data_IF_791530863122
#
_entry.id   IF_791530863122
#
_cell.length_a   1.000
_cell.length_b   1.000
_cell.length_c   1.000
_cell.angle_alpha   90.00
_cell.angle_beta   90.00
_cell.angle_gamma   90.00
#
_symmetry.space_group_name_H-M   'P 1'
#
loop_
_entity.id
_entity.type
_entity.pdbx_description
1 polymer ?
#
# COMPACT_ATOMS: atom_id res chain seq x y z
N UNK A 1 0.07 -6.88 5.63
CA UNK A 1 -0.14 -7.84 7.19
C UNK A 1 -0.89 -8.45 7.80
N UNK A 2 -2.40 -8.95 6.46
CA UNK A 2 -3.07 -9.47 7.22
C UNK A 2 -3.39 -10.66 8.14
N UNK A 3 -2.23 -11.46 7.63
CA UNK A 3 -1.62 -13.02 8.58
C UNK A 3 -1.37 -12.95 10.09
N UNK A 4 -0.74 -11.29 10.29
CA UNK A 4 -0.32 -11.13 11.39
C UNK A 4 -1.32 -10.56 12.71
N UNK A 5 -2.20 -9.79 11.85
CA UNK A 5 -3.33 -9.09 12.48
C UNK A 5 -4.17 -10.06 13.00
N UNK A 6 -4.53 -11.17 12.06
CA UNK A 6 -5.32 -12.33 12.41
C UNK A 6 -4.98 -13.24 13.61
N UNK A 7 -3.70 -13.35 13.29
CA UNK A 7 -3.23 -14.63 14.75
C UNK A 7 -2.19 -13.36 15.84
N UNK A 8 -1.85 -12.27 15.81
CA UNK A 8 -1.48 -11.84 16.91
C UNK A 8 -2.20 -11.96 18.12
N UNK A 9 -3.71 -12.07 18.40
CA UNK A 9 -4.08 -12.46 19.74
C UNK A 9 -3.43 -13.69 20.56
N UNK A 10 -3.81 -14.65 19.49
CA UNK A 10 -3.05 -16.16 20.01
C UNK A 10 -1.55 -16.16 20.17
N UNK A 11 -0.84 -15.52 19.53
CA UNK A 11 0.85 -15.92 19.17
C UNK A 11 1.43 -15.14 19.91
N UNK A 12 1.12 -13.64 19.94
CA UNK A 12 2.14 -12.17 19.74
C UNK A 12 2.47 -11.84 18.32
N UNK A 13 3.02 -10.90 18.06
CA UNK A 13 3.53 -10.51 16.95
C UNK A 13 4.80 -10.96 16.56
N UNK A 14 5.63 -10.79 17.27
CA UNK A 14 6.78 -11.32 17.14
C UNK A 14 7.50 -12.70 17.16
N UNK A 15 6.90 -13.41 17.50
CA UNK A 15 6.93 -15.00 17.45
C UNK A 15 6.32 -15.08 15.67
N UNK A 16 5.41 -14.26 15.09
CA UNK A 16 4.89 -14.32 13.96
C UNK A 16 6.33 -13.89 12.99
N UNK A 17 6.29 -12.72 13.51
CA UNK A 17 7.58 -11.57 12.88
C UNK A 17 8.98 -12.74 12.11
N UNK A 18 9.30 -13.91 13.86
CA UNK A 18 10.48 -14.64 13.81
C UNK A 18 10.17 -15.60 12.18
N UNK A 19 8.89 -16.38 12.55
CA UNK A 19 8.40 -17.03 11.51
C UNK A 19 8.27 -17.05 10.36
N UNK A 20 7.95 -15.86 9.92
CA UNK A 20 7.85 -14.99 8.64
C UNK A 20 9.41 -14.54 7.90
N UNK A 21 10.55 -14.53 8.55
CA UNK A 21 11.38 -13.48 8.64
C UNK A 21 11.55 -12.33 8.26
N UNK A 22 10.40 -11.39 9.08
CA UNK A 22 10.07 -10.13 8.89
C UNK A 22 10.50 -9.59 10.77
N UNK A 23 11.00 -8.18 10.08
CA UNK A 23 11.44 -7.25 11.49
C UNK A 23 10.00 -7.07 12.51
N UNK A 24 10.49 -7.31 13.83
CA UNK A 24 9.09 -6.82 14.09
C UNK A 24 8.41 -5.22 14.14
N UNK A 25 9.49 -4.51 14.00
CA UNK A 25 9.70 -2.99 13.67
C UNK A 25 9.02 -2.83 12.18
N UNK A 26 9.24 -3.47 11.39
CA UNK A 26 8.44 -3.14 9.66
C UNK A 26 7.24 -3.69 10.44
N UNK A 27 6.71 -4.78 11.16
CA UNK A 27 5.42 -4.45 11.47
C UNK A 27 4.38 -3.32 12.37
N UNK A 28 4.98 -2.83 13.12
CA UNK A 28 4.58 -1.84 13.82
C UNK A 28 4.65 -0.49 13.28
N UNK A 29 5.94 0.00 12.48
CA UNK A 29 5.62 0.78 11.27
C UNK A 29 4.37 0.56 10.59
N UNK A 30 4.50 -0.21 9.87
CA UNK A 30 3.22 -0.48 9.10
C UNK A 30 1.53 -0.56 9.70
N UNK A 31 1.69 -0.82 10.80
CA UNK A 31 0.24 -0.77 11.31
C UNK A 31 0.09 0.65 11.88
N UNK A 32 1.50 1.53 12.34
CA UNK A 32 1.13 2.62 12.54
C UNK A 32 1.12 3.68 11.67
N UNK A 33 1.24 3.52 10.29
CA UNK A 33 0.82 3.98 8.93
C UNK A 33 -0.77 3.85 8.35
N UNK A 34 -1.34 2.74 8.49
CA UNK A 34 -2.27 1.85 8.83
C UNK A 34 -3.61 3.32 9.72
N UNK A 35 -2.89 3.04 10.71
CA UNK A 35 -4.03 3.97 11.95
C UNK A 35 -3.80 5.48 11.58
N UNK A 36 -2.44 6.10 11.66
CA UNK A 36 -2.38 7.34 10.96
C UNK A 36 -1.55 7.84 9.80
N UNK A 37 -2.71 7.88 8.47
CA UNK A 37 -2.07 8.05 7.24
C UNK A 37 -1.06 8.83 6.65
N UNK A 38 -0.73 10.19 8.20
CA UNK A 38 0.09 11.24 7.92
C UNK A 38 1.94 10.63 8.09
N UNK A 39 1.70 9.64 8.75
CA UNK A 39 3.36 8.53 8.88
C UNK A 39 3.53 8.24 7.34
N UNK A 40 2.75 8.00 6.25
CA UNK A 40 2.90 7.40 5.29
C UNK A 40 3.67 8.62 4.47
N UNK A 41 5.15 7.65 3.63
CA UNK A 41 6.41 8.24 3.18
C UNK A 41 5.29 9.22 1.90
N UNK A 42 6.11 10.54 1.96
CA UNK A 42 5.99 11.41 0.60
C UNK A 42 5.33 10.37 -0.79
N UNK A 43 6.37 9.92 -0.99
CA UNK A 43 5.96 8.74 -2.22
C UNK A 43 4.95 8.52 -2.01
N UNK A 44 4.27 7.45 -1.23
CA UNK A 44 3.08 6.83 -0.82
C UNK A 44 1.93 7.47 -1.02
N UNK A 45 1.40 8.86 -0.63
CA UNK A 45 1.00 9.87 -0.27
C UNK A 45 0.51 10.24 -2.21
N UNK A 46 1.56 10.94 -3.06
CA UNK A 46 2.07 10.79 -4.14
C UNK A 46 1.43 10.19 -4.92
N UNK A 47 1.49 8.76 -4.96
CA UNK A 47 1.04 7.49 -5.57
C UNK A 47 -0.46 7.52 -5.28
N UNK A 48 -0.72 7.93 -4.21
CA UNK A 48 -2.93 7.53 -4.14
C UNK A 48 -2.81 8.68 -5.07
N UNK A 49 -2.78 9.85 -4.96
CA UNK A 49 -3.08 11.28 -5.49
C UNK A 49 -2.70 10.89 -7.05
N UNK A 50 -2.26 10.25 -8.00
CA UNK A 50 -1.77 9.97 -9.03
C UNK A 50 -2.53 8.52 -9.54
N UNK A 51 -2.74 7.62 -8.93
CA UNK A 51 -3.70 6.65 -8.87
C UNK A 51 -4.96 7.20 -9.03
N UNK A 52 -5.63 8.41 -9.18
CA UNK A 52 -6.91 8.70 -9.30
C UNK A 52 -6.67 9.72 -10.78
N UNK A 53 -5.56 10.33 -10.98
CA UNK A 53 -5.44 10.53 -12.25
C UNK A 53 -4.96 9.55 -13.29
N UNK A 54 -4.80 8.90 -13.56
CA UNK A 54 -3.88 7.52 -14.02
C UNK A 54 -5.57 7.01 -14.29
N UNK A 55 -6.29 6.44 -13.07
CA UNK A 55 -7.73 6.52 -13.76
C UNK A 55 -8.78 6.98 -14.54
N UNK A 56 -8.48 8.36 -14.40
CA UNK A 56 -9.33 9.13 -15.12
C UNK A 56 -8.97 9.28 -16.58
N UNK A 57 -7.42 9.61 -16.79
CA UNK A 57 -7.17 9.65 -17.97
C UNK A 57 -7.29 8.43 -18.91
N UNK A 58 -7.64 7.25 -18.20
CA UNK A 58 -7.73 5.38 -18.95
C UNK A 58 -9.11 5.75 -19.00
N UNK A 59 -9.32 6.10 -18.19
CA UNK A 59 -11.32 5.92 -18.83
C UNK A 59 -11.69 6.80 -19.87
N UNK A 60 -11.03 8.12 -19.58
CA UNK A 60 -11.50 9.59 -20.82
C UNK A 60 -10.85 8.70 -22.28
N UNK A 61 -9.79 7.73 -22.30
CA UNK A 61 -9.49 6.96 -23.37
C UNK A 61 -10.16 6.03 -24.15
N UNK A 62 -11.53 6.37 -24.68
CA UNK A 62 -12.13 5.69 -25.26
C UNK A 62 -12.49 4.47 -24.58
N UNK A 63 -12.76 4.79 -23.43
CA UNK A 63 -13.50 3.50 -22.75
C UNK A 63 -12.32 2.52 -22.35
N UNK A 64 -10.86 3.06 -21.92
CA UNK A 64 -9.81 2.20 -21.59
C UNK A 64 -9.26 1.92 -22.44
N UNK A 65 -8.62 2.03 -23.59
CA UNK A 65 -7.61 1.84 -24.80
C UNK A 65 -6.48 1.94 -24.40
N UNK A 66 -6.22 3.22 -23.87
CA UNK A 66 -4.82 3.80 -23.87
C UNK A 66 -3.97 2.57 -22.80
N UNK A 67 -3.19 2.07 -23.00
CA UNK A 67 -2.36 1.40 -22.22
C UNK A 67 -1.22 2.41 -21.46
N UNK A 68 -0.61 1.53 -20.51
CA UNK A 68 0.45 2.08 -19.68
C UNK A 68 1.38 3.81 -20.53
N UNK A 69 2.07 3.13 -21.37
CA UNK A 69 2.72 4.13 -22.01
C UNK A 69 2.07 5.42 -22.83
N UNK A 70 0.92 5.86 -23.14
CA UNK A 70 -0.05 6.56 -23.34
C UNK A 70 -0.44 7.19 -22.24
N UNK A 71 -1.01 6.63 -21.24
CA UNK A 71 -1.41 7.21 -20.39
C UNK A 71 -0.34 8.12 -19.38
N UNK A 72 0.91 7.54 -19.09
CA UNK A 72 1.85 8.57 -18.82
C UNK A 72 2.23 9.81 -19.56
N UNK A 73 1.97 9.78 -20.76
CA UNK A 73 2.31 10.72 -21.33
C UNK A 73 1.25 11.91 -21.30
N UNK A 74 0.30 11.79 -20.92
CA UNK A 74 -0.84 12.69 -20.77
C UNK A 74 -1.12 13.67 -19.16
#
# INVERSE_FOLDING_TARGET
MEFIEKHRGDHGVEPICAMLPIAPATYYEHAARRRNPDLRPARAKRDDELRVQIRRVWQESFGGVYGAKKVWRQ
#
